data_IF_395323009876
#
_entry.id   IF_395323009876
#
_cell.length_a   1.000
_cell.length_b   1.000
_cell.length_c   1.000
_cell.angle_alpha   90.00
_cell.angle_beta   90.00
_cell.angle_gamma   90.00
#
_symmetry.space_group_name_H-M   'P 1'
#
loop_
_entity.id
_entity.type
_entity.pdbx_description
1 polymer ?
#
# COMPACT_ATOMS: atom_id res chain seq x y z
N UNK A 1 -50.41 22.37 24.71
CA UNK A 1 -49.47 21.16 25.35
C UNK A 1 -48.80 20.25 24.07
N UNK A 2 -47.60 20.14 24.19
CA UNK A 2 -46.59 19.43 23.50
C UNK A 2 -46.19 19.99 22.03
N UNK A 3 -45.56 19.68 21.57
CA UNK A 3 -44.13 20.02 21.70
C UNK A 3 -43.20 20.70 20.43
N UNK A 4 -42.64 21.19 20.77
CA UNK A 4 -41.19 21.40 19.87
C UNK A 4 -40.19 20.46 20.61
N UNK A 5 -39.05 19.76 19.40
CA UNK A 5 -38.21 19.78 19.94
C UNK A 5 -36.95 18.83 18.49
N UNK A 6 -36.59 19.72 18.12
CA UNK A 6 -34.84 19.92 17.54
C UNK A 6 -34.61 18.31 16.83
N UNK A 7 -34.26 18.29 15.32
CA UNK A 7 -33.53 17.39 14.72
C UNK A 7 -32.55 17.60 15.02
N UNK A 8 -31.52 16.64 15.42
CA UNK A 8 -30.18 16.72 15.64
C UNK A 8 -29.54 16.18 14.61
N UNK A 9 -29.10 17.53 13.40
CA UNK A 9 -27.52 16.77 12.59
C UNK A 9 -27.12 16.14 13.52
N UNK A 10 -26.46 14.72 13.27
CA UNK A 10 -25.64 14.17 13.73
C UNK A 10 -24.00 14.95 13.12
N UNK A 11 -23.20 15.53 14.09
CA UNK A 11 -22.30 16.09 13.60
C UNK A 11 -21.46 14.96 12.71
N UNK A 12 -21.10 15.11 11.47
CA UNK A 12 -20.19 14.41 10.40
C UNK A 12 -19.52 14.55 11.28
N UNK A 13 -18.58 13.59 11.90
CA UNK A 13 -16.88 13.18 11.58
C UNK A 13 -16.61 13.48 10.68
N UNK A 14 -15.78 14.57 9.90
CA UNK A 14 -15.04 15.02 9.29
C UNK A 14 -13.75 13.88 9.97
N UNK A 15 -13.29 12.68 9.56
CA UNK A 15 -12.33 12.32 9.84
C UNK A 15 -11.18 13.30 8.81
N UNK A 16 -10.65 14.02 9.60
CA UNK A 16 -9.50 14.77 9.72
C UNK A 16 -8.45 13.98 8.46
N UNK A 17 -8.54 13.78 7.48
CA UNK A 17 -7.31 13.02 6.22
C UNK A 17 -6.60 14.12 6.79
N UNK A 18 -5.43 13.57 7.97
CA UNK A 18 -4.20 14.72 7.88
C UNK A 18 -3.49 14.39 6.35
N UNK A 19 -3.77 15.09 5.41
CA UNK A 19 -3.12 15.61 4.82
C UNK A 19 -1.54 15.22 4.66
N UNK A 20 -0.47 15.06 4.27
CA UNK A 20 1.14 14.74 4.70
C UNK A 20 1.40 16.86 4.75
N UNK A 21 1.90 17.15 5.56
CA UNK A 21 2.46 18.50 4.88
C UNK A 21 3.25 18.24 3.82
N UNK A 22 3.47 19.80 2.73
CA UNK A 22 4.11 20.30 1.79
C UNK A 22 5.86 19.48 2.14
N UNK A 23 6.44 20.08 3.29
CA UNK A 23 7.25 19.60 4.15
C UNK A 23 7.71 17.87 3.86
N UNK A 24 6.69 17.36 4.59
CA UNK A 24 7.03 15.88 5.15
C UNK A 24 6.73 15.21 3.68
N UNK A 25 5.88 15.62 2.29
CA UNK A 25 5.70 14.81 1.10
C UNK A 25 7.32 15.30 0.47
N UNK A 26 8.06 16.47 0.88
CA UNK A 26 9.30 16.49 0.07
C UNK A 26 10.29 15.96 0.91
N UNK A 27 10.27 15.28 1.84
CA UNK A 27 11.03 14.71 2.65
C UNK A 27 11.44 13.29 2.29
N UNK A 28 9.74 12.83 1.68
CA UNK A 28 9.57 11.15 1.76
C UNK A 28 10.15 10.88 -0.02
N UNK A 29 10.05 12.23 -0.73
CA UNK A 29 10.44 12.25 -2.17
C UNK A 29 12.17 11.60 -2.36
N UNK A 30 12.55 12.93 -1.29
CA UNK A 30 14.24 12.83 -1.23
C UNK A 30 14.90 11.50 -0.60
N UNK A 31 13.84 11.02 0.48
CA UNK A 31 14.43 9.45 0.78
C UNK A 31 13.98 8.38 -0.30
N UNK A 32 13.02 8.75 -1.16
CA UNK A 32 12.64 8.08 -2.27
C UNK A 32 14.22 8.03 -3.36
N UNK A 33 14.13 9.27 -3.52
CA UNK A 33 15.63 9.07 -4.49
C UNK A 33 16.54 8.87 -3.64
N UNK A 34 17.23 8.93 -2.27
CA UNK A 34 18.04 7.72 -1.61
C UNK A 34 17.74 6.29 -1.75
N UNK A 35 16.96 5.84 -1.77
CA UNK A 35 16.37 4.52 -1.96
C UNK A 35 16.62 3.94 -3.15
N UNK A 36 16.37 4.50 -4.14
CA UNK A 36 16.76 4.04 -5.67
C UNK A 36 17.99 4.47 -5.93
N UNK A 37 18.59 5.13 -5.46
CA UNK A 37 19.97 5.47 -5.57
C UNK A 37 21.15 4.10 -5.00
N UNK A 38 20.61 3.89 -3.69
CA UNK A 38 20.82 2.61 -3.20
C UNK A 38 20.64 1.08 -3.89
N UNK A 39 19.29 1.33 -4.02
CA UNK A 39 18.60 -0.21 -5.01
C UNK A 39 19.75 -0.02 -5.99
N UNK A 40 19.91 0.82 -6.62
CA UNK A 40 21.11 0.75 -8.14
C UNK A 40 22.63 0.16 -7.51
N UNK A 41 22.96 0.77 -6.34
CA UNK A 41 24.30 0.42 -5.95
C UNK A 41 24.09 -0.96 -4.93
N UNK A 42 23.24 -1.74 -4.99
CA UNK A 42 23.00 -3.06 -4.53
C UNK A 42 23.29 -3.55 -5.47
N UNK A 43 23.90 -4.49 -5.55
CA UNK A 43 23.90 -5.96 -7.25
C UNK A 43 23.86 -7.64 -6.37
N UNK A 44 24.32 -7.43 -5.26
CA UNK A 44 24.14 -9.18 -5.07
C UNK A 44 23.66 -9.59 -3.38
N UNK A 45 22.63 -8.55 -2.94
CA UNK A 45 22.21 -8.59 -1.56
C UNK A 45 20.84 -8.76 -1.72
N UNK A 46 19.98 -9.94 -1.72
CA UNK A 46 18.30 -9.97 -2.21
C UNK A 46 17.66 -9.49 -1.05
N UNK A 47 18.55 -9.53 0.66
CA UNK A 47 17.75 -9.62 2.11
C UNK A 47 17.63 -8.07 1.76
N UNK A 48 18.77 -7.09 1.39
CA UNK A 48 18.71 -5.75 1.30
C UNK A 48 18.09 -5.02 -0.02
N UNK A 49 17.86 -6.04 -0.58
CA UNK A 49 16.77 -5.47 -1.77
C UNK A 49 15.63 -5.63 -1.96
N UNK A 50 14.85 -6.54 -1.40
CA UNK A 50 13.94 -6.31 -0.38
C UNK A 50 13.70 -5.53 0.44
N UNK A 51 14.23 -5.35 1.60
CA UNK A 51 14.23 -4.32 2.42
C UNK A 51 13.70 -2.84 1.73
N UNK A 52 14.60 -2.89 0.82
CA UNK A 52 14.86 -1.15 0.13
C UNK A 52 13.42 -1.23 -1.01
N UNK A 53 13.11 -2.13 -1.27
CA UNK A 53 12.05 -1.79 -1.75
C UNK A 53 10.74 -1.94 -1.20
N UNK A 54 11.06 -2.47 0.06
CA UNK A 54 9.60 -2.51 1.05
C UNK A 54 9.60 -1.30 1.91
N UNK A 55 10.95 -0.53 1.87
CA UNK A 55 10.81 0.72 2.33
C UNK A 55 10.33 2.07 1.03
N UNK A 56 10.58 1.90 0.14
CA UNK A 56 10.27 2.67 -1.08
C UNK A 56 8.86 2.61 -1.48
N UNK A 57 8.42 1.59 -1.60
CA UNK A 57 6.74 0.73 -1.80
C UNK A 57 6.03 1.57 -0.55
N UNK A 58 6.71 1.37 0.88
CA UNK A 58 5.66 1.86 1.90
C UNK A 58 5.53 3.88 1.90
N UNK A 59 6.72 4.02 1.51
CA UNK A 59 6.81 5.86 1.45
C UNK A 59 6.28 6.36 0.41
N UNK A 60 5.82 5.70 -1.00
CA UNK A 60 4.76 5.80 -2.09
C UNK A 60 3.62 5.61 -2.13
N UNK A 61 3.00 4.54 -0.78
CA UNK A 61 2.09 4.54 -0.11
C UNK A 61 1.51 6.12 0.91
N UNK A 62 2.44 6.07 1.24
CA UNK A 62 2.32 7.59 1.77
C UNK A 62 1.81 8.49 1.50
N UNK A 63 2.68 8.78 0.01
CA UNK A 63 2.34 9.65 -0.76
C UNK A 63 1.57 9.19 -1.82
N UNK A 64 0.47 8.71 -1.69
CA UNK A 64 -0.58 8.05 -2.30
C UNK A 64 -0.21 7.65 -3.77
N UNK A 65 0.90 7.65 -3.91
CA UNK A 65 1.44 6.64 -5.37
C UNK A 65 1.03 5.54 -5.40
N UNK A 66 -0.15 5.30 -5.52
CA UNK A 66 -0.26 3.61 -5.44
C UNK A 66 -0.32 2.85 -6.29
N UNK A 67 0.41 2.79 -7.79
CA UNK A 67 0.42 2.16 -8.65
C UNK A 67 2.12 2.34 -8.03
N UNK A 68 3.15 2.84 -7.90
CA UNK A 68 4.46 3.03 -7.46
C UNK A 68 5.00 2.02 -6.17
N UNK A 69 4.03 2.71 -5.28
CA UNK A 69 3.63 2.01 -4.18
C UNK A 69 3.90 0.27 -4.27
N UNK A 70 2.68 -0.01 -5.15
CA UNK A 70 2.28 -1.64 -5.43
C UNK A 70 3.36 -2.31 -6.16
N UNK A 71 4.37 -1.43 -7.63
CA UNK A 71 5.29 -2.43 -8.11
C UNK A 71 7.14 -2.39 -7.12
N UNK A 72 6.60 -1.33 -6.30
CA UNK A 72 8.00 -1.59 -5.29
C UNK A 72 7.58 -2.41 -4.14
N UNK A 73 6.36 -2.69 -3.34
CA UNK A 73 6.28 -3.89 -2.90
C UNK A 73 6.08 -5.32 -3.54
N UNK A 74 6.26 -5.19 -4.77
CA UNK A 74 5.97 -6.18 -5.34
C UNK A 74 7.27 -6.90 -5.62
N UNK A 75 8.17 -6.16 -6.05
CA UNK A 75 9.56 -6.34 -6.19
C UNK A 75 10.12 -6.78 -5.10
N UNK A 76 9.70 -6.48 -3.98
CA UNK A 76 10.21 -6.73 -2.55
C UNK A 76 10.17 -7.81 -2.32
N UNK A 77 8.88 -8.51 -2.78
CA UNK A 77 8.30 -9.88 -2.75
C UNK A 77 8.82 -10.97 -3.04
N UNK A 78 9.15 -10.14 -4.81
CA UNK A 78 9.97 -11.23 -5.52
C UNK A 78 11.30 -11.48 -5.29
N UNK A 79 12.18 -10.36 -4.50
CA UNK A 79 13.39 -10.49 -3.64
C UNK A 79 13.11 -11.38 -2.79
N UNK A 80 12.38 -11.30 -1.52
CA UNK A 80 12.24 -12.04 -0.74
C UNK A 80 10.98 -12.12 -0.38
N UNK A 81 10.29 -13.35 0.11
CA UNK A 81 9.16 -13.82 0.61
C UNK A 81 8.89 -13.38 1.95
N UNK A 82 8.03 -12.19 2.36
CA UNK A 82 7.79 -11.88 3.97
C UNK A 82 6.38 -11.52 4.07
N UNK A 83 5.85 -11.98 5.18
CA UNK A 83 4.40 -10.95 5.82
C UNK A 83 4.24 -9.77 6.96
N UNK A 84 5.53 -9.31 6.25
CA UNK A 84 5.50 -8.15 7.46
C UNK A 84 4.74 -6.77 6.56
N UNK A 85 5.10 -5.99 6.98
CA UNK A 85 4.23 -4.49 6.36
C UNK A 85 4.06 -4.18 5.21
N UNK A 86 5.36 -4.51 4.23
CA UNK A 86 4.90 -4.27 2.65
C UNK A 86 4.36 -5.38 2.44
N UNK A 87 4.03 -6.81 2.74
CA UNK A 87 2.86 -7.37 2.93
C UNK A 87 1.64 -7.02 3.10
N UNK A 88 1.28 -6.28 3.99
CA UNK A 88 0.06 -6.12 4.78
C UNK A 88 -0.59 -4.56 3.83
N UNK A 89 0.96 -3.93 3.33
CA UNK A 89 0.20 -2.61 3.10
C UNK A 89 -0.29 -3.20 0.93
N UNK A 90 0.75 -4.07 0.86
CA UNK A 90 0.08 -4.73 -0.63
C UNK A 90 -0.84 -5.12 -0.81
N UNK A 91 -1.76 -6.14 0.12
CA UNK A 91 -2.63 -6.36 0.25
C UNK A 91 -4.08 -5.74 0.25
N UNK A 92 -3.71 -4.49 0.95
CA UNK A 92 -3.97 -3.23 1.38
C UNK A 92 -4.58 -2.24 0.19
N UNK A 93 -3.60 -2.40 -0.80
CA UNK A 93 -3.63 -1.06 -2.33
C UNK A 93 -4.27 -2.07 -2.91
N UNK A 94 -3.98 -3.59 -3.09
CA UNK A 94 -4.57 -4.43 -4.08
C UNK A 94 -6.37 -4.66 -3.51
N UNK A 95 -6.69 -4.31 -3.04
CA UNK A 95 -8.02 -4.34 -2.01
C UNK A 95 -8.88 -2.83 -2.46
N UNK A 96 -7.98 -2.01 -2.68
CA UNK A 96 -8.02 -0.60 -2.97
C UNK A 96 -8.26 -0.58 -4.60
N UNK A 97 -7.57 -1.10 -4.78
CA UNK A 97 -7.98 -1.12 -6.58
C UNK A 97 -8.69 -1.93 -6.93
N UNK A 98 -9.08 -3.65 -6.33
CA UNK A 98 -10.45 -3.99 -6.77
C UNK A 98 -11.54 -3.08 -6.41
N UNK A 99 -11.85 -2.48 -5.61
CA UNK A 99 -13.28 -1.52 -5.22
C UNK A 99 -12.80 -0.51 -5.92
N UNK A 100 -11.90 0.41 -6.74
CA UNK A 100 -11.66 1.18 -7.77
C UNK A 100 -12.55 0.23 -8.84
N UNK A 101 -11.92 -0.60 -9.64
CA UNK A 101 -12.11 -1.46 -10.81
C UNK A 101 -13.78 -1.64 -10.42
N UNK A 102 -14.36 -2.07 -9.71
CA UNK A 102 -15.62 -2.21 -9.30
C UNK A 102 -16.57 -0.94 -9.19
N UNK A 103 -15.86 -0.05 -8.50
CA UNK A 103 -16.71 1.00 -8.95
C UNK A 103 -17.04 1.74 -10.45
N UNK A 104 -15.75 1.25 -10.93
CA UNK A 104 -15.94 2.13 -12.43
C UNK A 104 -16.43 0.75 -13.76
N UNK A 105 -16.93 -0.43 -13.06
CA UNK A 105 -17.13 -1.62 -13.70
C UNK A 105 -16.10 -2.40 -14.84
N UNK A 106 -14.89 -2.12 -14.00
CA UNK A 106 -13.77 -2.75 -14.72
C UNK A 106 -13.71 -4.31 -14.05
N UNK A 107 -14.23 -5.49 -14.93
CA UNK A 107 -14.32 -6.39 -14.37
C UNK A 107 -12.97 -7.17 -14.84
N UNK A 108 -12.03 -6.41 -15.42
CA UNK A 108 -10.79 -7.28 -15.77
C UNK A 108 -9.67 -6.38 -14.81
N UNK A 109 -9.94 -5.55 -14.37
CA UNK A 109 -9.25 -4.85 -13.24
C UNK A 109 -9.82 -5.59 -11.87
N UNK A 110 -10.89 -5.95 -11.83
CA UNK A 110 -11.58 -6.81 -10.60
C UNK A 110 -11.12 -8.59 -10.34
N UNK A 111 -11.13 -9.16 -11.47
CA UNK A 111 -10.36 -10.50 -11.98
C UNK A 111 -9.00 -10.41 -11.44
N UNK A 112 -8.05 -9.69 -12.09
CA UNK A 112 -6.83 -8.90 -12.01
C UNK A 112 -6.35 -8.75 -10.38
N UNK A 113 -6.96 -8.04 -9.66
CA UNK A 113 -6.75 -7.57 -8.31
C UNK A 113 -7.41 -9.20 -7.30
N UNK A 114 -8.54 -9.47 -7.68
CA UNK A 114 -8.57 -11.15 -6.91
C UNK A 114 -7.04 -11.95 -7.16
N UNK A 115 -7.31 -12.04 -8.22
CA UNK A 115 -5.34 -13.34 -8.76
C UNK A 115 -4.76 -12.66 -7.83
N UNK A 116 -4.13 -11.20 -8.07
CA UNK A 116 -3.03 -10.79 -6.62
C UNK A 116 -3.52 -10.94 -5.56
N UNK A 117 -4.69 -11.28 -5.03
CA UNK A 117 -4.76 -11.43 -3.84
C UNK A 117 -4.55 -12.74 -2.95
N UNK A 118 -4.97 -13.82 -4.34
CA UNK A 118 -4.69 -15.50 -4.06
C UNK A 118 -3.48 -15.36 -3.73
N UNK A 119 -2.60 -14.76 -4.80
CA UNK A 119 -1.09 -14.96 -4.68
C UNK A 119 -0.12 -14.41 -3.53
N UNK A 120 -0.77 -13.40 -2.79
CA UNK A 120 -0.46 -12.63 -1.69
C UNK A 120 -0.57 -14.07 0.09
N UNK A 121 -1.94 -14.91 -0.58
CA UNK A 121 -2.41 -16.30 0.41
C UNK A 121 -1.35 -17.16 0.08
N UNK A 122 -1.02 -17.57 -0.75
CA UNK A 122 0.08 -18.11 -1.06
C UNK A 122 1.08 -17.91 -0.69
N UNK A 123 1.31 -16.60 -1.13
CA UNK A 123 2.79 -16.37 -0.10
C UNK A 123 2.87 -16.51 0.93
N UNK A 124 1.86 -15.93 2.01
CA UNK A 124 1.69 -15.89 2.99
C UNK A 124 1.46 -17.50 3.79
N UNK A 125 1.37 -18.69 3.08
CA UNK A 125 1.04 -19.68 3.53
C UNK A 125 2.36 -21.11 3.35
N UNK A 126 3.53 -20.15 2.09
CA UNK A 126 4.79 -20.70 1.32
C UNK A 126 5.72 -20.06 3.06
N UNK A 127 5.70 -18.69 3.40
CA UNK A 127 5.90 -18.43 4.63
C UNK A 127 5.79 -19.10 6.07
N UNK A 128 4.93 -19.18 6.22
CA UNK A 128 4.38 -20.09 7.27
C UNK A 128 4.44 -21.42 7.46
N UNK A 129 5.07 -22.20 6.83
CA UNK A 129 5.00 -23.37 6.27
C UNK A 129 6.73 -23.59 6.33
N UNK A 130 7.40 -22.95 5.98
CA UNK A 130 8.63 -22.87 5.53
C UNK A 130 9.83 -22.66 7.13
N UNK A 131 8.91 -21.84 7.82
CA UNK A 131 9.80 -21.28 8.99
C UNK A 131 9.68 -22.14 9.77
#
# INVERSE_FOLDING_TARGET
>A
MFGFFKKKSKPEKTEEKVELSTEEKDRLNEDNQQLLSKISATSDDQTELARLHEQLGLNYAKLEQTDNAIESLEKSLEEKLTIGDGYKKLMSLYNGKRAEAAHNGDDAGIEKYMSKMDEMRQIAKKVTISG
#
